data_IF_818366165224
#
_entry.id   IF_818366165224
#
_cell.length_a   1.000
_cell.length_b   1.000
_cell.length_c   1.000
_cell.angle_alpha   90.00
_cell.angle_beta   90.00
_cell.angle_gamma   90.00
#
_symmetry.space_group_name_H-M   'P 1'
#
loop_
_entity.id
_entity.type
_entity.pdbx_description
1 polymer ?
#
# COMPACT_ATOMS: atom_id res chain seq x y z
N UNK A 1 -10.77 -6.71 8.57
CA UNK A 1 -10.35 -5.01 8.21
C UNK A 1 -10.13 -5.12 6.63
N UNK A 2 -10.76 -4.38 6.19
CA UNK A 2 -10.39 -4.15 4.60
C UNK A 2 -10.14 -2.73 4.36
N UNK A 3 -9.52 -3.03 2.98
CA UNK A 3 -8.93 -1.24 2.15
C UNK A 3 -9.56 -0.76 0.96
N UNK A 4 -10.48 0.16 0.66
CA UNK A 4 -10.75 0.39 -0.26
C UNK A 4 -9.81 0.99 -1.76
N UNK A 5 -10.25 0.77 -3.06
CA UNK A 5 -8.83 1.29 -3.67
C UNK A 5 -10.10 1.96 -5.19
N UNK A 6 -9.81 2.63 -5.78
CA UNK A 6 -10.05 3.16 -6.59
C UNK A 6 -9.44 2.86 -8.12
N UNK A 7 -9.32 2.11 -9.38
CA UNK A 7 -8.89 1.79 -10.54
C UNK A 7 -7.85 2.48 -10.96
N UNK A 8 -6.78 2.05 -11.39
CA UNK A 8 -5.70 2.69 -11.53
C UNK A 8 -5.75 2.95 -13.14
N UNK A 9 -5.22 4.21 -13.46
CA UNK A 9 -5.44 4.80 -15.18
C UNK A 9 -3.73 5.02 -15.46
N UNK A 10 -3.29 5.08 -16.62
CA UNK A 10 -2.26 5.37 -16.98
C UNK A 10 -2.04 6.77 -17.12
N UNK A 11 -1.26 7.55 -16.66
CA UNK A 11 -1.14 9.01 -16.53
C UNK A 11 0.10 9.94 -17.50
N UNK A 12 -0.36 10.83 -18.23
CA UNK A 12 0.58 11.22 -19.67
C UNK A 12 1.73 12.30 -18.69
N UNK A 13 1.38 12.59 -17.33
CA UNK A 13 1.97 13.55 -16.30
C UNK A 13 3.07 13.22 -15.76
N UNK A 14 3.30 11.37 -15.63
CA UNK A 14 4.24 10.62 -14.73
C UNK A 14 5.47 10.89 -14.83
N UNK A 15 6.43 11.29 -15.86
CA UNK A 15 7.52 12.13 -16.07
C UNK A 15 8.35 12.54 -14.93
N UNK A 16 7.49 14.02 -15.07
CA UNK A 16 7.57 14.90 -14.26
C UNK A 16 7.18 14.58 -12.30
N UNK A 17 6.48 13.70 -11.99
CA UNK A 17 6.50 12.84 -10.96
C UNK A 17 7.60 12.20 -10.66
N UNK A 18 8.10 11.72 -11.59
CA UNK A 18 9.04 10.56 -11.38
C UNK A 18 10.35 11.37 -11.39
N UNK A 19 10.36 12.35 -12.00
CA UNK A 19 12.10 13.17 -12.07
C UNK A 19 12.12 13.82 -10.48
N UNK A 20 11.44 13.72 -9.64
CA UNK A 20 10.90 14.52 -8.53
C UNK A 20 11.52 13.51 -7.56
N UNK A 21 10.95 11.91 -7.73
CA UNK A 21 10.87 10.74 -6.83
C UNK A 21 12.58 10.07 -7.60
N UNK A 22 13.63 9.66 -6.57
CA UNK A 22 14.76 8.73 -6.86
C UNK A 22 14.13 7.28 -7.10
N UNK A 23 14.73 6.88 -8.50
CA UNK A 23 14.47 5.47 -9.10
C UNK A 23 15.29 4.74 -8.49
N UNK A 24 14.65 3.53 -8.06
CA UNK A 24 15.08 2.68 -7.58
C UNK A 24 15.26 1.48 -8.77
N UNK A 25 16.84 1.03 -8.91
CA UNK A 25 16.58 -0.11 -9.37
C UNK A 25 15.97 -1.13 -9.43
N UNK A 26 15.66 -2.61 -10.30
CA UNK A 26 15.20 -3.25 -9.96
C UNK A 26 16.43 -4.48 -9.78
N UNK A 27 15.91 -5.76 -9.15
CA UNK A 27 16.65 -6.90 -8.87
C UNK A 27 17.65 -6.78 -10.48
N UNK A 28 19.09 -7.18 -10.10
CA UNK A 28 20.04 -6.98 -10.64
C UNK A 28 20.05 -8.30 -12.18
N UNK A 29 18.87 -9.36 -12.03
CA UNK A 29 18.90 -9.94 -12.57
C UNK A 29 17.67 -10.11 -13.84
N UNK A 30 17.08 -8.81 -13.32
CA UNK A 30 16.24 -8.32 -14.34
C UNK A 30 16.72 -7.60 -15.59
N UNK A 31 17.44 -6.84 -15.43
CA UNK A 31 18.31 -5.96 -16.14
C UNK A 31 19.45 -6.42 -17.17
N UNK A 32 19.50 -7.93 -17.24
CA UNK A 32 19.86 -8.70 -18.41
C UNK A 32 19.27 -9.00 -19.46
N UNK A 33 17.93 -8.31 -19.64
CA UNK A 33 17.29 -9.02 -20.88
C UNK A 33 16.30 -7.84 -20.76
N UNK A 34 16.01 -6.76 -22.10
CA UNK A 34 14.88 -6.48 -22.71
C UNK A 34 15.18 -4.50 -22.16
N UNK A 35 14.93 -3.77 -23.49
CA UNK A 35 14.50 -2.62 -23.76
C UNK A 35 13.17 -2.13 -23.18
N UNK A 36 13.42 -1.57 -21.94
CA UNK A 36 11.99 -1.25 -21.33
C UNK A 36 11.32 -0.18 -21.62
N UNK A 37 10.27 -0.11 -21.80
CA UNK A 37 9.30 1.21 -21.77
C UNK A 37 9.10 1.49 -20.27
N UNK A 38 9.74 2.53 -19.69
CA UNK A 38 8.62 2.93 -18.86
C UNK A 38 7.08 3.02 -18.12
N UNK A 39 6.26 2.38 -18.08
CA UNK A 39 5.29 2.68 -17.69
C UNK A 39 4.54 3.44 -16.31
N UNK A 40 4.17 4.42 -16.46
CA UNK A 40 4.06 5.13 -15.02
C UNK A 40 2.24 4.61 -14.61
N UNK A 41 2.17 4.17 -13.64
CA UNK A 41 1.19 3.25 -12.92
C UNK A 41 0.16 5.04 -11.38
N UNK A 42 -0.28 4.25 -11.05
CA UNK A 42 -0.96 5.33 -10.28
C UNK A 42 -2.30 4.55 -9.38
N UNK A 43 -2.66 4.20 -8.22
CA UNK A 43 -3.71 3.73 -8.04
C UNK A 43 -3.93 4.82 -6.20
N UNK A 44 -5.14 4.72 -5.96
CA UNK A 44 -6.15 5.57 -4.75
C UNK A 44 -6.37 4.76 -4.12
N UNK A 45 -5.68 4.85 -2.17
CA UNK A 45 -6.30 3.93 -1.40
C UNK A 45 -6.96 5.18 -0.41
N UNK A 46 -8.34 4.65 -0.76
CA UNK A 46 -9.46 5.61 -0.21
C UNK A 46 -9.54 5.86 1.28
N UNK A 47 -9.72 4.42 1.48
CA UNK A 47 -10.18 4.54 2.96
C UNK A 47 -10.00 2.79 4.03
N UNK A 48 -9.93 2.52 4.83
CA UNK A 48 -9.76 1.25 5.98
C UNK A 48 -10.83 1.60 6.69
N UNK A 49 -11.46 0.36 6.71
CA UNK A 49 -12.59 -0.32 6.99
C UNK A 49 -12.57 -1.19 8.53
N UNK A 50 -12.78 -1.44 9.59
CA UNK A 50 -12.98 -2.59 10.80
C UNK A 50 -11.20 -2.30 11.10
N UNK A 51 -11.28 -1.50 11.55
CA UNK A 51 -9.45 -1.14 12.54
C UNK A 51 -10.06 -2.00 13.75
N UNK A 52 -9.01 -3.23 14.00
CA UNK A 52 -8.76 -3.85 15.12
C UNK A 52 -7.11 -3.49 16.17
N UNK A 53 -7.26 -2.02 16.15
CA UNK A 53 -6.58 -1.61 17.35
C UNK A 53 -7.26 -2.48 18.21
N UNK A 54 -6.26 -3.07 19.01
CA UNK A 54 -6.45 -4.34 20.15
C UNK A 54 -6.35 -3.51 21.20
N UNK A 55 -7.05 -2.93 21.83
CA UNK A 55 -7.11 -2.58 22.94
C UNK A 55 -6.31 -3.20 24.01
N UNK A 56 -5.06 -2.46 24.31
CA UNK A 56 -4.21 -2.58 25.11
C UNK A 56 -2.57 -2.76 24.80
N UNK A 57 -2.45 -2.49 23.29
CA UNK A 57 -1.43 -2.88 22.62
C UNK A 57 -0.81 -0.64 22.46
N UNK A 58 -1.71 0.12 22.97
CA UNK A 58 -1.00 1.47 23.60
C UNK A 58 -1.67 1.77 24.81
N UNK A 59 -0.63 2.50 24.86
CA UNK A 59 -1.48 3.78 26.77
C UNK A 59 -2.85 4.02 26.07
N UNK A 60 -3.97 3.85 27.24
CA UNK A 60 -5.33 4.38 27.00
C UNK A 60 -5.85 5.73 26.78
N UNK A 61 -4.45 6.54 26.79
CA UNK A 61 -4.20 8.04 26.86
C UNK A 61 -3.78 8.61 25.12
N UNK A 62 -3.33 7.50 24.94
CA UNK A 62 -2.05 8.22 23.51
C UNK A 62 -3.32 8.56 22.55
N UNK A 63 -2.75 9.28 21.62
CA UNK A 63 -3.46 10.06 20.24
C UNK A 63 -3.00 8.69 19.50
N UNK A 64 -3.93 7.80 18.62
CA UNK A 64 -3.66 6.97 17.63
C UNK A 64 -3.83 7.50 16.49
N UNK A 65 -3.25 7.08 15.24
CA UNK A 65 -3.10 7.96 14.09
C UNK A 65 -3.11 6.73 13.48
N UNK A 66 -3.02 6.31 12.25
CA UNK A 66 -3.32 4.86 11.07
C UNK A 66 -2.05 5.94 9.46
N UNK A 67 -0.99 4.54 8.97
CA UNK A 67 -0.75 4.75 7.82
C UNK A 67 -0.61 4.18 7.07
N UNK A 68 -0.42 4.13 6.60
CA UNK A 68 -0.53 3.21 4.97
C UNK A 68 0.80 3.28 4.54
N UNK A 69 1.50 1.92 3.71
CA UNK A 69 2.65 1.75 3.72
C UNK A 69 2.94 1.04 2.28
N UNK A 70 3.46 1.43 1.44
CA UNK A 70 3.11 0.71 0.26
C UNK A 70 4.67 -0.20 -0.34
N UNK A 71 4.60 -0.65 -0.45
CA UNK A 71 6.07 -1.88 -0.85
C UNK A 71 5.97 -2.22 -1.72
N UNK A 72 6.68 -2.93 -2.74
CA UNK A 72 6.41 -3.41 -4.01
C UNK A 72 7.45 -4.87 -3.44
N UNK A 73 6.42 -5.76 -4.86
CA UNK A 73 7.40 -7.78 -4.14
C UNK A 73 6.95 -7.86 -4.86
N UNK A 74 8.35 -8.76 -5.65
CA UNK A 74 8.97 -9.65 -6.83
C UNK A 74 8.44 -11.03 -6.59
N UNK A 75 7.30 -11.63 -7.14
CA UNK A 75 6.90 -12.79 -6.33
C UNK A 75 8.28 -13.73 -6.51
N UNK A 76 8.63 -13.81 -8.09
CA UNK A 76 9.19 -14.79 -8.74
C UNK A 76 10.63 -14.66 -8.12
N UNK A 77 11.12 -13.27 -7.50
CA UNK A 77 12.47 -13.79 -6.65
C UNK A 77 12.40 -13.47 -5.48
N UNK A 78 10.94 -13.34 -4.85
CA UNK A 78 10.54 -13.45 -3.27
C UNK A 78 11.57 -12.23 -2.04
N UNK A 79 11.74 -11.11 -2.99
CA UNK A 79 12.34 -9.77 -2.83
C UNK A 79 10.95 -8.38 -2.68
N UNK A 80 11.35 -7.82 -1.75
CA UNK A 80 10.87 -6.14 -1.47
C UNK A 80 12.02 -5.24 -2.69
N UNK A 81 11.45 -4.75 -3.47
CA UNK A 81 12.16 -3.70 -4.00
C UNK A 81 11.61 -2.41 -4.15
N UNK A 82 12.50 -1.49 -4.53
CA UNK A 82 11.92 -0.16 -4.54
C UNK A 82 11.66 0.82 -2.48
N UNK A 83 10.67 2.01 -3.06
CA UNK A 83 11.10 2.49 -1.88
C UNK A 83 9.51 2.11 -1.59
N UNK A 84 9.68 2.51 0.10
CA UNK A 84 7.74 2.25 0.73
C UNK A 84 7.34 3.52 0.86
N UNK A 85 6.21 3.87 0.04
CA UNK A 85 5.44 4.93 -0.01
C UNK A 85 4.80 4.74 1.25
N UNK A 86 4.94 5.91 1.86
CA UNK A 86 3.94 6.25 3.22
C UNK A 86 3.20 6.80 3.28
N UNK A 87 1.54 7.03 3.40
CA UNK A 87 0.61 7.91 3.44
C UNK A 87 0.96 9.26 4.64
N UNK A 88 -0.12 10.31 4.70
CA UNK A 88 -0.33 11.05 5.70
C UNK A 88 -1.07 9.73 6.74
N UNK A 89 -0.75 10.36 8.30
CA UNK A 89 -1.10 9.92 9.29
C UNK A 89 -2.24 10.44 9.64
N UNK A 90 -3.62 9.31 9.65
CA UNK A 90 -4.88 9.85 9.68
C UNK A 90 -5.16 9.14 11.19
N UNK A 91 -6.40 10.15 11.40
CA UNK A 91 -7.03 9.55 12.76
C UNK A 91 -8.26 8.47 12.41
N UNK A 92 -8.86 7.90 13.06
CA UNK A 92 -10.37 6.89 13.05
C UNK A 92 -11.50 7.79 13.08
N UNK A 93 -11.94 8.34 12.19
CA UNK A 93 -13.37 8.87 12.18
C UNK A 93 -14.47 7.88 12.54
N UNK A 94 -15.15 7.76 13.74
CA UNK A 94 -16.51 7.59 13.85
C UNK A 94 -17.47 7.41 12.96
N UNK A 95 -18.43 6.70 12.42
CA UNK A 95 -19.38 6.91 11.70
C UNK A 95 -20.70 6.35 12.20
N UNK A 96 -21.58 7.74 12.37
CA UNK A 96 -22.95 7.19 12.62
C UNK A 96 -23.61 6.14 12.35
N UNK A 97 -24.25 4.78 13.25
CA UNK A 97 -24.22 3.54 12.47
C UNK A 97 -23.54 2.89 11.88
N UNK A 98 -22.41 2.79 11.35
CA UNK A 98 -21.65 1.98 11.01
C UNK A 98 -20.30 1.90 11.65
N UNK A 99 -19.24 0.53 10.79
CA UNK A 99 -18.18 0.38 11.57
C UNK A 99 -16.61 1.85 11.32
N UNK A 100 -16.42 2.10 12.03
CA UNK A 100 -15.33 3.06 12.33
C UNK A 100 -14.63 3.08 11.08
N UNK A 101 -14.00 4.15 10.50
CA UNK A 101 -13.13 4.06 9.29
C UNK A 101 -11.92 5.25 9.04
N UNK A 102 -10.84 4.75 8.47
CA UNK A 102 -9.90 6.34 8.26
C UNK A 102 -9.88 6.50 7.01
N UNK A 103 -9.92 7.69 6.73
CA UNK A 103 -9.68 8.08 5.44
C UNK A 103 -8.55 8.62 5.00
N UNK A 104 -7.92 8.32 3.55
CA UNK A 104 -6.60 8.39 3.17
C UNK A 104 -7.08 8.99 1.75
N UNK A 105 -7.75 9.00 1.02
CA UNK A 105 -7.57 9.45 -0.30
C UNK A 105 -6.55 10.12 -0.99
N UNK A 106 -5.18 9.31 -0.65
CA UNK A 106 -4.25 9.70 -1.62
C UNK A 106 -3.47 8.78 -2.61
N UNK A 107 -3.55 9.32 -3.51
CA UNK A 107 -2.94 8.68 -4.56
C UNK A 107 -1.46 8.54 -4.21
N UNK A 108 -1.51 7.36 -4.68
CA UNK A 108 0.63 6.56 -4.85
C UNK A 108 0.66 6.42 -6.38
N UNK A 109 1.54 7.51 -6.79
CA UNK A 109 2.78 6.98 -8.22
C UNK A 109 3.54 6.20 -7.92
N UNK A 110 3.85 5.39 -8.97
CA UNK A 110 4.75 4.15 -9.01
C UNK A 110 4.88 4.05 -10.37
N UNK A 111 6.51 3.39 -10.73
CA UNK A 111 6.51 3.43 -12.18
C UNK A 111 7.62 2.05 -12.13
N UNK A 112 7.27 0.93 -12.81
CA UNK A 112 8.52 0.26 -13.04
C UNK A 112 8.52 -0.20 -13.91
N UNK A 113 9.71 -0.34 -14.20
CA UNK A 113 10.38 -0.99 -15.67
C UNK A 113 9.80 -2.37 -16.01
N UNK A 114 9.39 -3.21 -15.38
CA UNK A 114 8.65 -4.15 -15.48
C UNK A 114 7.22 -4.23 -15.12
N UNK A 115 6.72 -4.67 -16.40
CA UNK A 115 4.94 -4.62 -16.50
C UNK A 115 4.85 -6.37 -15.94
N UNK A 116 5.09 -6.91 -15.25
CA UNK A 116 5.12 -8.67 -14.97
C UNK A 116 3.97 -8.98 -13.95
N UNK A 117 3.30 -9.53 -14.58
CA UNK A 117 2.26 -10.29 -13.25
C UNK A 117 2.71 -10.61 -11.92
N UNK A 118 3.92 -11.04 -12.04
CA UNK A 118 5.01 -11.67 -10.82
C UNK A 118 4.72 -10.61 -9.64
N UNK A 119 5.17 -9.00 -10.06
CA UNK A 119 5.34 -7.53 -9.07
C UNK A 119 3.48 -7.06 -8.82
N UNK A 120 3.75 -7.54 -7.23
CA UNK A 120 2.64 -7.00 -6.58
C UNK A 120 3.04 -5.46 -5.51
N UNK A 121 1.82 -4.95 -5.10
CA UNK A 121 2.29 -4.43 -4.24
C UNK A 121 1.69 -4.73 -2.94
N UNK A 122 2.47 -4.53 -1.79
CA UNK A 122 1.89 -5.11 -0.67
C UNK A 122 1.56 -3.97 -0.02
N UNK A 123 0.46 -3.52 0.79
CA UNK A 123 0.18 -2.84 1.59
C UNK A 123 -0.28 -2.55 2.67
N UNK A 124 0.68 -2.22 3.91
CA UNK A 124 0.66 -2.85 5.50
C UNK A 124 -0.06 -1.02 6.17
N UNK A 125 -0.54 -1.78 7.49
CA UNK A 125 -1.49 -0.58 8.06
C UNK A 125 -0.68 -0.24 9.20
N UNK A 126 -0.23 0.53 9.22
CA UNK A 126 0.04 1.05 10.77
C UNK A 126 -0.17 1.92 11.45
N UNK A 127 -0.41 1.53 12.74
CA UNK A 127 -1.02 2.12 14.18
C UNK A 127 0.14 2.83 14.62
N UNK A 128 0.04 4.10 14.95
CA UNK A 128 0.85 5.07 15.20
C UNK A 128 0.51 5.77 16.84
N UNK A 129 0.72 5.34 17.62
CA UNK A 129 0.25 5.97 19.11
C UNK A 129 2.01 7.23 19.51
N UNK A 130 1.50 8.27 19.81
CA UNK A 130 2.30 9.73 20.15
C UNK A 130 1.89 9.35 21.76
N UNK A 131 2.85 9.18 22.33
CA UNK A 131 3.04 9.25 24.10
C UNK A 131 3.21 10.60 24.26
N UNK A 132 2.76 10.87 25.66
CA UNK A 132 2.96 12.05 26.24
C UNK A 132 4.22 12.59 26.59
N UNK A 133 5.42 11.48 26.58
CA UNK A 133 6.81 12.03 26.87
C UNK A 133 7.45 11.96 25.24
N UNK A 134 6.03 12.51 24.30
CA UNK A 134 6.47 12.91 23.27
C UNK A 134 7.19 11.12 21.88
N UNK A 135 6.98 9.72 22.51
CA UNK A 135 8.01 8.80 22.06
C UNK A 135 6.49 8.39 21.12
N UNK A 136 7.43 7.63 19.72
CA UNK A 136 6.49 7.65 18.84
C UNK A 136 6.26 5.36 18.83
N UNK A 137 5.40 5.16 19.06
CA UNK A 137 5.05 4.13 19.17
C UNK A 137 4.34 3.24 18.08
N UNK A 138 5.05 2.38 16.70
CA UNK A 138 4.60 2.10 15.83
C UNK A 138 4.35 0.20 15.48
N UNK A 139 2.93 0.17 15.15
CA UNK A 139 2.49 -1.42 15.46
C UNK A 139 1.67 -1.68 14.07
N UNK A 140 2.14 -2.83 13.68
CA UNK A 140 1.37 -3.09 12.35
C UNK A 140 0.95 -3.71 12.39
N UNK A 141 -0.84 -3.60 11.93
CA UNK A 141 -2.06 -3.82 12.57
C UNK A 141 -2.64 -4.81 10.85
N UNK A 142 -1.66 -5.34 10.23
CA UNK A 142 -2.29 -6.45 9.05
C UNK A 142 -1.96 -5.28 7.76
N UNK A 143 -1.67 -6.35 6.68
CA UNK A 143 -1.18 -5.93 5.50
C UNK A 143 -2.05 -6.82 4.18
N UNK A 144 -2.31 -6.59 2.95
CA UNK A 144 -2.68 -7.11 2.04
C UNK A 144 -2.15 -7.21 0.85
N UNK A 145 -2.46 -7.38 -0.65
CA UNK A 145 -1.50 -7.37 -1.76
C UNK A 145 -2.61 -6.91 -2.64
N UNK A 146 -2.21 -6.46 -3.46
CA UNK A 146 -2.93 -6.00 -4.60
C UNK A 146 -1.73 -6.24 -6.03
N UNK A 147 -2.50 -6.92 -6.61
CA UNK A 147 -2.16 -7.26 -8.33
C UNK A 147 -1.98 -6.20 -8.90
N UNK A 148 -0.90 -5.53 -9.26
CA UNK A 148 -0.59 -4.22 -9.81
C UNK A 148 -0.62 -4.85 -11.79
N UNK A 149 -0.36 -5.85 -11.96
CA UNK A 149 -0.22 -6.07 -13.33
C UNK A 149 -1.34 -7.54 -13.71
N UNK A 150 -1.93 -6.84 -13.97
CA UNK A 150 -3.23 -8.00 -14.01
C UNK A 150 -3.32 -8.23 -16.09
N UNK A 151 -3.11 -9.29 -16.69
CA UNK A 151 -3.47 -9.70 -17.64
C UNK A 151 -5.26 -9.60 -18.66
N UNK A 152 -5.96 -9.23 -17.50
CA UNK A 152 -7.53 -9.55 -17.73
C UNK A 152 -7.56 -7.47 -18.71
N UNK A 153 -7.98 -8.02 -19.82
CA UNK A 153 -8.86 -7.19 -20.36
C UNK A 153 -9.74 -6.14 -19.84
N UNK A 154 -9.77 -5.01 -21.08
CA UNK A 154 -10.38 -3.73 -20.22
C UNK A 154 -11.73 -3.66 -20.38
N UNK A 155 -12.26 -4.71 -19.56
CA UNK A 155 -13.95 -4.82 -19.60
C UNK A 155 -14.11 -5.19 -18.04
N UNK A 156 -13.49 -4.71 -17.18
CA UNK A 156 -13.76 -5.21 -15.10
C UNK A 156 -14.53 -3.18 -15.36
N UNK A 157 -14.74 -2.41 -15.90
CA UNK A 157 -14.73 -1.19 -15.82
C UNK A 157 -16.15 -1.18 -14.52
N UNK A 158 -16.75 -2.52 -14.15
CA UNK A 158 -18.07 -2.35 -13.34
C UNK A 158 -17.31 -2.41 -11.83
N UNK A 159 -16.45 -2.77 -11.43
CA UNK A 159 -16.19 -2.78 -10.22
C UNK A 159 -15.27 -1.81 -9.05
N UNK A 160 -15.65 -0.94 -9.37
CA UNK A 160 -15.18 0.57 -8.33
C UNK A 160 -14.84 0.08 -6.60
N UNK A 161 -15.05 -0.79 -6.44
CA UNK A 161 -15.20 -0.95 -5.22
C UNK A 161 -14.48 -2.56 -4.84
N UNK A 162 -12.84 -2.58 -5.58
CA UNK A 162 -12.07 -3.45 -4.84
C UNK A 162 -11.99 -3.64 -3.71
N UNK A 163 -12.56 -3.97 -2.65
CA UNK A 163 -12.22 -4.24 -0.97
C UNK A 163 -11.26 -5.03 -0.86
N UNK A 164 -9.74 -4.54 -0.62
CA UNK A 164 -8.56 -5.46 -0.09
C UNK A 164 -8.93 -6.01 0.94
N UNK A 165 -8.76 -7.31 0.87
CA UNK A 165 -8.72 -8.54 2.51
C UNK A 165 -7.07 -8.06 2.97
N UNK A 166 -7.32 -7.78 4.79
CA UNK A 166 -5.78 -7.84 5.69
C UNK A 166 -6.06 -8.78 6.03
N UNK A 167 -4.42 -9.43 6.22
CA UNK A 167 -4.21 -10.76 6.68
C UNK A 167 -3.29 -9.95 8.30
N UNK A 168 -3.64 -10.47 9.15
CA UNK A 168 -2.83 -9.98 10.41
C UNK A 168 -1.25 -10.27 10.64
N UNK A 169 -0.56 -9.44 11.05
CA UNK A 169 1.12 -9.44 10.93
C UNK A 169 1.34 -8.73 10.30
N UNK A 170 3.02 -8.68 10.30
CA UNK A 170 4.01 -7.21 9.53
C UNK A 170 4.00 -8.16 7.97
N UNK A 171 4.32 -7.20 7.26
CA UNK A 171 4.71 -7.48 5.80
C UNK A 171 6.00 -8.81 5.77
N UNK A 172 6.47 -8.96 6.38
CA UNK A 172 7.76 -9.87 6.37
C UNK A 172 7.22 -11.57 6.95
N UNK A 173 6.03 -11.25 6.92
CA UNK A 173 5.45 -12.69 7.42
C UNK A 173 4.90 -13.66 5.99
N UNK A 174 4.96 -11.95 4.47
CA UNK A 174 4.57 -12.51 3.71
C UNK A 174 5.41 -13.53 3.30
N UNK A 175 6.94 -13.20 3.49
CA UNK A 175 8.11 -14.12 2.57
C UNK A 175 8.11 -15.81 3.24
N UNK A 176 7.37 -15.98 4.52
CA UNK A 176 7.49 -17.03 5.40
C UNK A 176 6.09 -18.16 4.36
N UNK A 177 4.86 -17.40 4.32
CA UNK A 177 3.74 -17.72 3.35
C UNK A 177 3.75 -17.94 1.93
N UNK A 178 4.50 -17.49 1.24
CA UNK A 178 5.03 -17.79 -0.17
C UNK A 178 5.57 -18.79 -0.54
#
# INVERSE_FOLDING_TARGET
MSLRRNGGGKTKDWVNIFARSRIIPPHKQRCKHVTFEKTGYRIILESLEGVPVKQGVFDRTSEIKYQLRMSLFDCAYCHFFGRTWKSSEKSLKPISGKASKVQFNEPVYFGTTHNDPSIIAVIEVIAIARNQDGSKQEVSCGFGTVSLFSNQTENDSTNHNKRLKLYYGTQRVFCTQL
#
